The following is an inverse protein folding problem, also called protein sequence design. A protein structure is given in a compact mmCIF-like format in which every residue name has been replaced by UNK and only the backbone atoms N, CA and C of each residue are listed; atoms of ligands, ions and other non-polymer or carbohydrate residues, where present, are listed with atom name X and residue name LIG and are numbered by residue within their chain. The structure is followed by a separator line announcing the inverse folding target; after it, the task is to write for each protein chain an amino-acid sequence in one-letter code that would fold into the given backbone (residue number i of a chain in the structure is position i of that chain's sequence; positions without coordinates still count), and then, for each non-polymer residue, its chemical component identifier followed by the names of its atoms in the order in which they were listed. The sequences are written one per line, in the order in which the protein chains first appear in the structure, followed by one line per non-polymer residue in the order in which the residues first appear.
data_IF_121359553130
#
_entry.id   IF_121359553130
#
_cell.length_a   1.000
_cell.length_b   1.000
_cell.length_c   1.000
_cell.angle_alpha   90.00
_cell.angle_beta   90.00
_cell.angle_gamma   90.00
#
_symmetry.space_group_name_H-M   'P 1'
#
loop_
_entity.id
_entity.type
_entity.pdbx_description
1 polymer ?
#
# COMPACT_ATOMS: atom_id res chain seq x y z
N UNK A 1 24.87 30.91 -51.66
CA UNK A 1 25.97 29.95 -51.13
C UNK A 1 25.48 28.47 -50.54
N UNK A 2 25.36 27.60 -51.47
CA UNK A 2 24.82 26.08 -51.55
C UNK A 2 26.14 25.36 -50.66
N UNK A 3 25.51 24.57 -50.14
CA UNK A 3 26.81 23.89 -49.37
C UNK A 3 25.56 22.58 -49.25
N UNK A 4 26.66 21.61 -49.53
CA UNK A 4 26.23 20.50 -49.38
C UNK A 4 26.90 19.22 -49.46
N UNK A 5 26.38 18.47 -48.28
CA UNK A 5 27.03 17.92 -47.45
C UNK A 5 26.53 16.16 -47.18
N UNK A 6 27.14 14.99 -48.64
CA UNK A 6 26.84 13.94 -48.79
C UNK A 6 27.75 13.36 -47.69
N UNK A 7 27.93 11.90 -47.53
CA UNK A 7 27.99 10.86 -47.71
C UNK A 7 29.24 10.57 -46.45
N UNK A 8 29.19 9.26 -45.88
CA UNK A 8 30.01 8.29 -45.22
C UNK A 8 30.69 8.40 -44.14
N UNK A 9 30.48 7.87 -42.90
CA UNK A 9 31.30 7.18 -42.26
C UNK A 9 30.90 6.28 -41.75
N UNK A 10 30.98 4.87 -42.01
CA UNK A 10 30.86 3.49 -41.72
C UNK A 10 32.21 2.55 -41.48
N UNK A 11 32.11 2.64 -40.65
CA UNK A 11 33.11 1.15 -40.83
C UNK A 11 34.09 1.18 -39.03
N UNK A 12 33.88 -0.22 -38.33
CA UNK A 12 34.58 -0.38 -37.59
C UNK A 12 33.99 -1.05 -36.24
N UNK A 13 33.42 -2.05 -35.33
CA UNK A 13 34.27 -3.14 -35.36
C UNK A 13 33.53 -4.25 -35.10
N UNK A 14 33.44 -5.45 -36.27
CA UNK A 14 33.36 -6.65 -36.47
C UNK A 14 34.92 -7.30 -36.20
N UNK A 15 34.62 -8.77 -35.31
CA UNK A 15 35.17 -9.09 -34.62
C UNK A 15 34.60 -10.52 -33.99
N UNK A 16 35.04 -11.84 -34.35
CA UNK A 16 34.16 -13.71 -34.48
C UNK A 16 34.68 -14.59 -33.50
N UNK A 17 34.37 -15.61 -33.57
CA UNK A 17 34.97 -16.69 -32.76
C UNK A 17 35.02 -16.86 -31.44
N UNK A 18 34.00 -17.60 -30.66
CA UNK A 18 33.86 -18.77 -30.67
C UNK A 18 35.45 -19.84 -29.28
N UNK A 19 34.80 -20.56 -28.86
CA UNK A 19 35.31 -21.97 -28.23
C UNK A 19 36.74 -22.00 -27.59
N UNK A 20 36.44 -22.70 -26.08
CA UNK A 20 37.36 -23.57 -25.29
C UNK A 20 35.98 -23.65 -24.06
N UNK A 21 35.26 -24.81 -23.61
CA UNK A 21 35.24 -25.83 -23.30
C UNK A 21 36.75 -26.52 -22.27
N UNK A 22 36.29 -26.99 -21.37
CA UNK A 22 36.34 -27.63 -20.58
C UNK A 22 35.28 -27.75 -19.50
N UNK A 23 34.35 -29.05 -19.18
CA UNK A 23 34.45 -29.90 -18.17
C UNK A 23 34.62 -30.32 -16.99
N UNK A 24 33.82 -30.06 -15.79
CA UNK A 24 34.13 -30.91 -14.67
C UNK A 24 32.74 -31.95 -14.27
N UNK A 25 32.92 -32.79 -14.55
CA UNK A 25 32.19 -34.11 -13.53
C UNK A 25 32.27 -34.17 -12.13
N UNK A 26 31.67 -34.09 -11.16
CA UNK A 26 31.17 -34.53 -10.24
C UNK A 26 29.89 -35.48 -9.90
N UNK A 27 29.99 -36.74 -9.17
CA UNK A 27 29.58 -37.87 -9.15
C UNK A 27 28.98 -38.55 -8.08
N UNK A 28 27.70 -38.91 -8.23
CA UNK A 28 27.14 -39.45 -7.36
C UNK A 28 26.32 -39.38 -5.71
N UNK A 29 25.12 -39.18 -5.66
CA UNK A 29 24.81 -40.37 -4.83
C UNK A 29 23.08 -39.71 -4.56
N UNK A 30 22.20 -40.12 -4.69
CA UNK A 30 21.55 -41.28 -4.52
C UNK A 30 20.70 -41.66 -3.16
N UNK A 31 19.72 -41.36 -3.08
CA UNK A 31 18.56 -41.54 -1.79
C UNK A 31 17.71 -41.69 -2.11
N UNK A 32 16.62 -43.03 -2.80
CA UNK A 32 15.10 -43.09 -2.55
C UNK A 32 14.69 -42.75 -1.71
N UNK A 33 13.68 -41.50 -1.38
CA UNK A 33 12.88 -41.90 -0.13
C UNK A 33 11.43 -42.32 -0.69
N UNK A 34 10.89 -43.34 0.30
CA UNK A 34 9.84 -44.11 -0.22
C UNK A 34 8.29 -43.23 0.56
N UNK A 35 7.33 -42.60 -0.64
CA UNK A 35 6.20 -42.39 -0.24
C UNK A 35 5.57 -43.43 0.50
N UNK A 36 4.86 -43.45 1.84
CA UNK A 36 4.06 -44.38 2.40
C UNK A 36 2.56 -43.62 2.73
N UNK A 37 1.17 -43.70 2.15
CA UNK A 37 0.12 -43.61 2.41
C UNK A 37 -0.26 -44.02 3.40
N UNK A 38 -0.70 -43.57 4.32
CA UNK A 38 -1.45 -43.85 5.61
C UNK A 38 -3.24 -43.21 5.37
N UNK A 39 -3.70 -44.19 5.14
CA UNK A 39 -5.04 -44.32 4.85
C UNK A 39 -5.67 -44.91 6.11
N UNK A 40 -6.36 -43.91 7.14
CA UNK A 40 -6.89 -43.94 7.94
C UNK A 40 -8.69 -43.51 8.03
N UNK A 41 -9.28 -44.15 7.22
CA UNK A 41 -9.94 -44.99 8.01
C UNK A 41 -11.62 -43.72 9.04
N UNK A 42 -12.18 -43.84 7.73
CA UNK A 42 -14.16 -43.49 8.69
C UNK A 42 -14.50 -43.62 9.60
N UNK A 43 -14.62 -42.34 10.77
CA UNK A 43 -15.73 -42.89 11.82
C UNK A 43 -16.89 -42.14 11.44
N UNK A 44 -17.54 -42.73 11.05
CA UNK A 44 -19.47 -42.96 10.98
C UNK A 44 -19.94 -43.13 12.22
N UNK A 45 -20.43 -41.47 13.38
CA UNK A 45 -21.26 -42.76 14.66
C UNK A 45 -22.46 -41.97 14.37
N UNK A 46 -23.26 -42.46 14.01
CA UNK A 46 -24.50 -41.87 13.70
C UNK A 46 -24.94 -42.30 15.20
N UNK A 47 -25.44 -41.31 16.15
CA UNK A 47 -26.30 -41.42 17.38
C UNK A 47 -27.95 -40.26 17.08
N UNK A 48 -28.76 -41.14 16.88
CA UNK A 48 -30.22 -40.56 17.18
C UNK A 48 -30.86 -40.85 18.50
N UNK A 49 -31.00 -39.50 19.37
CA UNK A 49 -31.97 -39.75 19.96
C UNK A 49 -32.87 -38.31 20.13
N UNK A 50 -34.12 -38.47 19.75
CA UNK A 50 -35.05 -37.13 19.62
C UNK A 50 -35.04 -37.43 20.88
N UNK A 51 -35.60 -36.50 21.69
CA UNK A 51 -36.71 -35.93 22.56
C UNK A 51 -36.88 -34.58 22.51
N UNK A 52 -38.42 -34.70 22.44
CA UNK A 52 -39.06 -33.13 22.11
C UNK A 52 -39.16 -32.87 23.35
N UNK A 53 -39.05 -31.75 23.47
CA UNK A 53 -39.52 -30.32 24.33
C UNK A 53 -39.67 -29.26 23.97
N UNK A 54 -41.07 -28.49 24.38
CA UNK A 54 -41.32 -27.55 23.56
C UNK A 54 -41.14 -26.06 23.87
N UNK A 55 -41.00 -25.34 22.77
CA UNK A 55 -40.91 -23.87 22.81
C UNK A 55 -41.20 -23.43 24.27
N UNK A 56 -40.61 -22.28 24.52
CA UNK A 56 -40.42 -20.87 25.44
C UNK A 56 -40.00 -19.94 24.55
N UNK A 57 -39.97 -19.07 24.13
CA UNK A 57 -39.36 -18.05 23.87
C UNK A 57 -38.72 -17.43 24.29
N UNK A 58 -37.02 -17.04 23.93
CA UNK A 58 -36.25 -16.15 24.48
C UNK A 58 -35.34 -15.53 23.43
N UNK A 59 -35.63 -14.58 22.63
CA UNK A 59 -35.02 -13.84 21.66
C UNK A 59 -33.85 -13.30 22.03
N UNK A 60 -32.50 -14.02 22.27
CA UNK A 60 -31.31 -13.57 22.38
C UNK A 60 -30.48 -12.46 21.24
N UNK A 61 -31.27 -11.22 21.20
CA UNK A 61 -30.35 -10.23 20.35
C UNK A 61 -28.63 -10.38 20.99
N UNK A 62 -28.10 -11.00 19.28
CA UNK A 62 -26.96 -10.87 19.75
C UNK A 62 -26.58 -9.33 19.41
N UNK A 63 -25.77 -8.79 20.01
CA UNK A 63 -25.91 -7.14 19.98
C UNK A 63 -24.86 -7.51 18.65
N UNK A 64 -24.97 -7.54 17.45
CA UNK A 64 -23.66 -7.07 16.23
C UNK A 64 -23.20 -6.03 16.95
N UNK A 65 -21.67 -5.98 16.65
CA UNK A 65 -21.10 -4.75 17.45
C UNK A 65 -20.82 -3.89 15.86
N UNK A 66 -21.88 -2.34 16.05
CA UNK A 66 -21.57 -1.41 14.95
C UNK A 66 -20.21 -0.60 14.44
N UNK A 67 -19.49 -2.01 14.87
CA UNK A 67 -17.98 -1.42 14.18
C UNK A 67 -17.67 -2.46 13.08
N UNK A 68 -18.39 -3.84 13.05
CA UNK A 68 -18.39 -5.00 11.86
C UNK A 68 -19.42 -4.22 11.08
N UNK A 69 -20.34 -3.74 10.99
CA UNK A 69 -21.29 -3.22 9.64
C UNK A 69 -20.90 -2.00 9.25
N UNK A 70 -19.69 -0.98 9.76
CA UNK A 70 -19.04 0.18 8.69
C UNK A 70 -17.96 -0.76 7.78
N UNK A 71 -17.19 -1.77 8.28
CA UNK A 71 -16.17 -2.26 8.03
C UNK A 71 -16.63 -2.90 6.62
N UNK A 72 -17.75 -3.48 6.59
CA UNK A 72 -18.13 -4.29 5.67
C UNK A 72 -18.87 -3.32 3.77
N UNK A 73 -19.79 -2.06 4.48
CA UNK A 73 -19.92 -0.72 3.68
C UNK A 73 -18.69 -0.57 3.18
N UNK A 74 -17.13 -0.80 3.88
CA UNK A 74 -15.75 -0.13 3.26
C UNK A 74 -15.22 -1.19 2.50
N UNK A 75 -15.89 -1.85 2.36
CA UNK A 75 -14.88 -3.00 1.55
C UNK A 75 -15.66 -2.81 0.12
N UNK A 76 -17.13 -2.56 0.47
CA UNK A 76 -18.17 -2.50 -1.10
C UNK A 76 -17.57 -1.17 -1.98
N UNK A 77 -16.59 -0.12 -1.37
CA UNK A 77 -16.31 0.59 -1.69
C UNK A 77 -15.00 0.55 -2.68
N UNK A 78 -13.97 -0.15 -2.06
CA UNK A 78 -12.37 -0.85 -2.94
C UNK A 78 -13.11 -2.15 -3.58
N UNK A 79 -13.63 -3.08 -3.54
CA UNK A 79 -14.59 -3.58 -4.66
C UNK A 79 -15.17 -3.03 -5.71
N UNK A 80 -16.09 -1.85 -5.39
CA UNK A 80 -16.53 -1.24 -6.79
C UNK A 80 -15.73 -0.80 -6.99
N UNK A 81 -14.56 0.05 -6.71
CA UNK A 81 -13.54 0.51 -7.40
C UNK A 81 -12.60 -0.35 -7.86
N UNK A 82 -12.38 -1.54 -7.76
CA UNK A 82 -11.67 -2.48 -8.04
C UNK A 82 -12.81 -2.84 -9.39
N UNK A 83 -13.96 -3.54 -9.52
CA UNK A 83 -14.41 -3.48 -10.67
C UNK A 83 -14.50 -2.37 -11.38
N UNK A 84 -14.55 -1.52 -11.25
CA UNK A 84 -14.87 -0.51 -12.10
C UNK A 84 -13.54 -0.11 -13.42
N UNK A 85 -12.42 -0.94 -12.15
CA UNK A 85 -11.06 -0.88 -13.69
C UNK A 85 -11.37 -2.12 -14.46
N UNK A 86 -11.75 -3.40 -14.28
CA UNK A 86 -12.09 -4.43 -14.54
C UNK A 86 -13.49 -4.26 -15.91
N UNK A 87 -13.99 -3.26 -15.82
CA UNK A 87 -14.78 -2.61 -17.03
C UNK A 87 -14.64 -2.12 -18.55
N UNK A 88 -13.81 -3.12 -19.51
CA UNK A 88 -13.82 -2.82 -20.36
C UNK A 88 -14.68 -3.82 -20.97
N UNK A 89 -15.03 -4.45 -20.87
CA UNK A 89 -16.55 -5.40 -21.50
C UNK A 89 -17.87 -5.41 -20.56
N UNK A 90 -18.58 -4.76 -20.62
CA UNK A 90 -20.33 -5.36 -20.67
C UNK A 90 -20.97 -5.28 -19.64
N UNK A 91 -22.22 -4.50 -19.67
CA UNK A 91 -23.26 -4.11 -19.08
C UNK A 91 -23.68 -5.33 -17.43
N UNK A 92 -23.44 -4.70 -16.53
CA UNK A 92 -23.74 -5.61 -15.28
C UNK A 92 -24.89 -4.60 -14.68
N UNK A 93 -25.87 -5.65 -14.88
CA UNK A 93 -27.39 -5.14 -14.03
C UNK A 93 -27.02 -4.41 -12.61
N UNK A 94 -27.90 -3.57 -12.36
CA UNK A 94 -28.10 -3.10 -11.06
C UNK A 94 -28.40 -3.63 -10.17
N UNK A 95 -28.09 -4.16 -9.05
CA UNK A 95 -29.10 -5.21 -8.08
C UNK A 95 -28.44 -4.19 -6.27
N UNK A 96 -29.11 -3.02 -6.18
CA UNK A 96 -29.80 -2.78 -5.10
C UNK A 96 -28.52 -2.70 -3.95
N UNK A 97 -28.63 -1.62 -3.78
CA UNK A 97 -27.76 -0.99 -2.16
C UNK A 97 -28.12 -1.41 -1.13
N UNK A 98 -27.45 -2.11 -0.49
CA UNK A 98 -27.87 -2.15 0.91
C UNK A 98 -26.43 -1.74 1.74
N UNK A 99 -26.59 -0.13 2.05
CA UNK A 99 -26.34 0.45 3.38
C UNK A 99 -27.25 1.67 3.06
N UNK A 100 -28.13 1.14 3.21
CA UNK A 100 -29.48 2.47 4.04
C UNK A 100 -29.12 2.95 5.71
N UNK A 101 -28.37 3.66 5.19
CA UNK A 101 -27.98 4.15 6.72
C UNK A 101 -29.44 5.05 7.79
N UNK A 102 -29.86 4.33 8.80
CA UNK A 102 -30.79 4.66 9.56
C UNK A 102 -30.22 5.69 10.26
N UNK A 103 -30.68 7.22 9.80
CA UNK A 103 -30.41 8.32 10.19
C UNK A 103 -31.17 8.38 11.89
N UNK A 104 -30.72 7.92 12.94
CA UNK A 104 -31.27 8.10 14.55
C UNK A 104 -30.24 9.06 14.97
N UNK A 105 -30.85 9.91 15.07
CA UNK A 105 -30.35 11.19 16.15
C UNK A 105 -28.84 11.90 16.12
N UNK A 106 -28.84 12.80 14.91
CA UNK A 106 -27.71 13.88 15.05
C UNK A 106 -28.12 14.82 15.74
N UNK A 107 -28.26 14.79 17.18
CA UNK A 107 -28.30 15.68 17.83
C UNK A 107 -27.52 15.60 19.60
N UNK A 108 -26.88 14.68 19.50
CA UNK A 108 -25.99 14.47 20.58
C UNK A 108 -24.43 14.06 20.05
N UNK A 109 -23.65 13.95 19.24
CA UNK A 109 -22.11 14.07 18.71
C UNK A 109 -22.09 15.28 18.06
N UNK A 110 -21.35 16.26 18.94
CA UNK A 110 -20.70 17.52 18.66
C UNK A 110 -19.64 17.06 17.79
N UNK A 111 -19.19 17.06 16.57
CA UNK A 111 -18.19 16.58 15.69
C UNK A 111 -16.92 17.66 16.04
N UNK A 112 -16.28 17.00 17.15
CA UNK A 112 -15.09 17.63 16.79
C UNK A 112 -14.35 17.00 15.62
N UNK A 113 -14.71 17.93 14.56
CA UNK A 113 -13.60 18.32 13.68
C UNK A 113 -12.06 18.57 14.58
N UNK A 114 -11.39 17.57 14.37
CA UNK A 114 -10.51 17.31 14.74
C UNK A 114 -9.69 18.46 13.89
N UNK A 115 -9.42 19.60 14.53
CA UNK A 115 -8.58 20.79 14.22
C UNK A 115 -7.18 20.10 13.84
N UNK A 116 -6.59 20.62 12.51
CA UNK A 116 -5.40 19.61 11.83
C UNK A 116 -4.55 20.63 12.27
N UNK A 117 -3.86 20.66 13.51
CA UNK A 117 -2.92 21.63 14.10
C UNK A 117 -1.98 21.23 12.96
N UNK A 118 -1.78 22.52 12.77
CA UNK A 118 -0.32 22.83 11.78
C UNK A 118 0.94 22.55 12.65
N UNK A 119 1.80 21.99 12.72
CA UNK A 119 3.18 22.15 13.38
C UNK A 119 3.94 22.85 12.60
N UNK A 120 4.46 24.14 12.98
CA UNK A 120 6.22 24.53 12.26
C UNK A 120 6.98 24.38 12.30
N UNK A 121 7.72 23.09 12.81
CA UNK A 121 8.87 23.08 13.44
C UNK A 121 8.95 22.05 12.69
N UNK A 122 7.50 20.95 12.64
CA UNK A 122 7.57 19.56 11.38
C UNK A 122 7.92 20.02 9.96
N UNK A 123 7.45 21.32 9.89
CA UNK A 123 7.63 21.48 8.39
C UNK A 123 8.83 22.00 8.18
N UNK A 124 9.75 23.07 8.99
CA UNK A 124 11.05 23.01 8.90
C UNK A 124 11.71 21.82 8.71
N UNK A 125 11.69 20.84 9.49
CA UNK A 125 12.45 19.48 9.71
C UNK A 125 12.60 18.82 8.13
N UNK A 126 11.39 18.45 8.04
CA UNK A 126 10.84 18.24 6.65
C UNK A 126 11.21 18.95 5.52
N UNK A 127 11.30 20.22 5.73
CA UNK A 127 12.09 21.20 4.19
C UNK A 127 12.76 21.00 4.12
N UNK A 128 14.20 21.28 5.61
CA UNK A 128 15.35 21.05 5.32
C UNK A 128 15.99 19.80 4.60
N UNK A 129 15.21 18.46 5.27
CA UNK A 129 15.57 17.09 4.79
C UNK A 129 15.05 16.78 3.16
N UNK A 130 14.18 17.49 2.88
CA UNK A 130 14.15 17.67 1.07
C UNK A 130 14.49 18.53 0.27
N UNK A 131 14.76 19.47 1.03
CA UNK A 131 15.64 21.01 -0.34
C UNK A 131 16.43 20.07 -1.19
N UNK A 132 15.78 20.98 -2.10
CA UNK A 132 16.13 20.30 -3.76
C UNK A 132 15.27 19.07 -4.60
N UNK A 133 14.28 18.96 -3.86
CA UNK A 133 13.21 17.77 -4.02
C UNK A 133 11.75 18.29 -4.36
N UNK A 134 10.72 18.00 -5.52
CA UNK A 134 9.82 18.30 -5.60
C UNK A 134 9.02 17.95 -4.43
N UNK A 135 8.88 17.10 -3.81
CA UNK A 135 8.31 17.17 -2.17
C UNK A 135 7.93 18.52 -1.45
N UNK A 136 9.17 19.09 -1.43
CA UNK A 136 9.61 20.71 -0.48
C UNK A 136 8.25 21.62 -0.96
N UNK A 137 7.90 21.15 -2.45
CA UNK A 137 6.65 22.25 -2.31
C UNK A 137 5.10 21.95 -1.42
N UNK A 138 5.22 20.51 -0.95
CA UNK A 138 4.04 19.73 -0.33
C UNK A 138 4.40 19.64 1.03
N UNK A 139 5.36 20.26 1.65
CA UNK A 139 5.79 20.24 3.09
C UNK A 139 4.57 20.51 4.08
N UNK A 140 3.77 21.89 3.73
CA UNK A 140 2.87 22.52 4.55
C UNK A 140 2.20 21.54 4.74
N UNK A 141 1.58 20.71 4.22
CA UNK A 141 0.33 20.09 4.05
C UNK A 141 0.90 18.48 4.80
N UNK A 142 2.27 18.41 4.79
CA UNK A 142 2.22 17.21 5.08
C UNK A 142 2.49 17.40 6.67
N UNK A 143 2.78 18.66 6.93
CA UNK A 143 2.68 19.13 8.45
C UNK A 143 1.08 19.30 9.14
N UNK A 144 0.51 19.07 8.72
CA UNK A 144 -0.79 18.81 9.27
C UNK A 144 -1.12 17.62 9.78
N UNK A 145 -0.15 16.61 9.53
CA UNK A 145 -0.43 15.30 10.13
C UNK A 145 0.53 15.54 11.24
N UNK A 146 0.27 14.44 11.95
CA UNK A 146 0.90 14.10 13.38
C UNK A 146 2.53 13.68 12.95
N UNK A 147 3.55 13.78 13.21
CA UNK A 147 4.63 13.28 13.56
C UNK A 147 4.94 11.88 12.80
N UNK A 148 4.16 10.73 13.39
CA UNK A 148 4.62 10.03 12.85
C UNK A 148 4.10 9.62 11.58
N UNK A 149 2.75 9.45 11.11
CA UNK A 149 1.82 9.40 9.91
C UNK A 149 3.10 10.69 8.63
N UNK A 150 3.62 11.81 9.07
CA UNK A 150 4.24 12.79 8.59
C UNK A 150 5.71 11.92 8.09
N UNK A 151 6.36 11.43 8.96
CA UNK A 151 7.54 10.22 9.23
C UNK A 151 7.10 9.51 8.06
N UNK A 152 6.16 8.78 8.04
CA UNK A 152 5.38 7.53 6.72
C UNK A 152 5.62 8.14 6.00
N UNK A 153 4.64 9.49 5.47
CA UNK A 153 5.04 9.96 4.46
C UNK A 153 6.16 10.37 3.95
N UNK A 154 7.24 10.52 4.42
CA UNK A 154 8.60 11.33 3.83
C UNK A 154 9.01 9.90 3.77
N UNK A 155 9.20 9.44 4.35
CA UNK A 155 10.35 7.94 4.48
C UNK A 155 9.64 7.15 3.09
N UNK A 156 8.20 6.85 3.09
CA UNK A 156 8.09 6.19 1.88
C UNK A 156 8.12 6.80 0.39
N UNK A 157 7.91 8.37 0.78
CA UNK A 157 8.02 8.70 -0.77
C UNK A 157 9.65 9.06 -1.20
N UNK A 158 10.46 8.95 -0.14
CA UNK A 158 11.83 8.66 -0.42
C UNK A 158 12.17 7.57 -1.05
N UNK A 159 11.28 6.54 -0.73
CA UNK A 159 11.81 4.90 -1.30
C UNK A 159 11.15 4.53 -2.72
N UNK A 160 9.85 5.12 -2.98
CA UNK A 160 9.41 4.96 -3.95
C UNK A 160 9.44 6.09 -5.40
N UNK A 161 10.05 7.19 -4.97
CA UNK A 161 10.23 8.12 -5.88
C UNK A 161 11.59 8.99 -6.22
N UNK A 162 12.25 8.55 -4.78
CA UNK A 162 13.23 9.57 -4.37
C UNK A 162 12.55 11.44 -4.59
N UNK A 163 11.65 11.62 -3.14
CA UNK A 163 11.18 12.67 -2.97
C UNK A 163 10.09 13.48 -4.69
N UNK A 164 9.50 12.68 -5.54
CA UNK A 164 8.80 12.96 -6.61
C UNK A 164 10.13 13.13 -7.26
N UNK A 165 11.75 12.90 -7.84
CA UNK A 165 12.62 12.49 -8.69
C UNK A 165 12.24 11.67 -9.75
N UNK A 166 11.45 10.70 -9.48
CA UNK A 166 10.77 9.44 -10.71
C UNK A 166 9.28 9.47 -10.29
N UNK A 167 8.51 10.30 -11.49
CA UNK A 167 7.20 10.92 -10.98
C UNK A 167 6.45 10.18 -12.03
N UNK A 168 5.51 9.30 -11.95
CA UNK A 168 3.91 8.97 -13.09
C UNK A 168 3.72 10.47 -13.98
N UNK A 169 3.26 10.49 -15.26
CA UNK A 169 3.43 11.81 -15.55
C UNK A 169 2.13 11.63 -16.48
N UNK A 170 1.26 12.29 -16.53
CA UNK A 170 -0.06 12.09 -17.44
C UNK A 170 -0.05 12.25 -19.15
N UNK A 171 -0.74 12.20 -20.23
CA UNK A 171 -0.29 11.76 -21.24
C UNK A 171 -0.05 13.38 -22.04
N UNK A 172 0.07 14.49 -21.16
CA UNK A 172 0.29 15.50 -21.56
C UNK A 172 1.95 15.61 -20.95
N UNK A 173 2.36 14.78 -19.98
CA UNK A 173 3.73 15.12 -19.62
C UNK A 173 3.81 15.91 -17.99
N UNK A 174 2.76 16.02 -18.20
CA UNK A 174 2.50 16.89 -16.57
C UNK A 174 2.66 15.73 -15.28
N UNK A 175 2.97 16.20 -14.23
CA UNK A 175 3.52 15.50 -13.02
C UNK A 175 1.81 15.27 -12.13
N UNK A 176 2.05 14.23 -11.91
CA UNK A 176 0.53 13.92 -11.43
C UNK A 176 0.77 13.90 -9.60
N UNK A 177 1.77 14.19 -9.11
CA UNK A 177 1.92 14.46 -7.71
C UNK A 177 1.90 13.13 -7.06
N UNK A 178 2.28 11.69 -8.02
CA UNK A 178 2.21 10.58 -7.03
C UNK A 178 3.62 9.99 -6.30
N UNK A 179 3.92 10.60 -5.12
CA UNK A 179 5.68 10.04 -4.85
C UNK A 179 5.71 9.39 -3.73
N UNK A 180 5.07 8.38 -3.86
CA UNK A 180 4.49 7.40 -2.96
C UNK A 180 4.42 5.91 -3.82
N UNK A 181 4.25 5.78 -4.91
CA UNK A 181 3.42 5.11 -5.73
C UNK A 181 2.22 4.71 -5.57
N UNK A 182 1.07 5.27 -4.72
CA UNK A 182 -0.45 4.86 -4.25
C UNK A 182 -1.14 4.84 -5.70
N UNK A 183 -2.04 3.80 -5.42
CA UNK A 183 -2.77 2.67 -6.55
C UNK A 183 -4.04 3.34 -6.70
N UNK A 184 -4.90 3.95 -5.99
CA UNK A 184 -5.97 4.34 -5.89
C UNK A 184 -5.75 5.85 -6.86
N UNK A 185 -7.34 5.63 -7.47
CA UNK A 185 -7.86 6.87 -8.69
C UNK A 185 -7.52 8.58 -7.65
N UNK A 186 -6.91 9.29 -8.10
CA UNK A 186 -7.23 10.89 -8.13
C UNK A 186 -8.13 11.42 -8.89
N UNK A 187 -8.13 12.92 -8.45
CA UNK A 187 -8.98 13.62 -9.03
C UNK A 187 -8.65 13.44 -10.91
N UNK A 188 -7.48 13.32 -11.16
CA UNK A 188 -7.04 13.40 -13.07
C UNK A 188 -6.96 11.68 -13.45
N UNK A 189 -7.42 10.59 -12.77
CA UNK A 189 -7.84 9.63 -12.16
C UNK A 189 -6.28 8.60 -12.18
N UNK A 190 -6.00 7.58 -13.12
CA UNK A 190 -5.35 6.83 -12.60
C UNK A 190 -3.60 7.13 -14.11
N UNK A 191 -3.04 7.13 -13.80
CA UNK A 191 -1.40 6.94 -15.34
C UNK A 191 -0.78 6.28 -14.81
N UNK A 192 0.07 5.35 -15.54
CA UNK A 192 1.15 4.23 -15.72
C UNK A 192 1.22 3.09 -14.62
N UNK A 193 -0.56 3.01 -13.79
CA UNK A 193 -1.09 2.60 -13.40
C UNK A 193 -0.55 2.94 -11.85
N UNK A 194 -0.75 4.21 -11.39
CA UNK A 194 -0.75 4.95 -10.47
C UNK A 194 -1.40 5.82 -10.34
N UNK A 195 -1.96 6.39 -8.94
CA UNK A 195 -3.22 7.77 -9.13
C UNK A 195 -2.59 9.00 -9.61
N UNK A 196 -2.92 9.39 -10.10
CA UNK A 196 -2.95 11.31 -10.93
C UNK A 196 -3.71 12.25 -9.88
N UNK A 197 -3.01 12.73 -9.37
CA UNK A 197 -3.74 13.91 -8.30
C UNK A 197 -3.95 15.17 -9.34
N UNK A 198 -4.60 15.84 -8.81
CA UNK A 198 -4.73 17.44 -9.52
C UNK A 198 -3.69 18.19 -9.14
N UNK A 199 -3.71 18.35 -7.53
CA UNK A 199 -2.26 19.06 -6.97
C UNK A 199 -1.86 17.66 -6.01
N UNK A 200 -0.77 18.79 -5.66
CA UNK A 200 0.40 18.21 -4.32
C UNK A 200 -0.37 17.81 -2.89
N UNK A 201 -1.40 19.07 -2.77
CA UNK A 201 -2.29 18.83 -1.17
C UNK A 201 -3.18 17.75 -1.13
N UNK A 202 -4.26 16.89 -2.98
CA UNK A 202 -4.78 16.06 -2.74
C UNK A 202 -3.79 15.06 -2.60
N UNK A 203 -2.67 14.96 -3.07
CA UNK A 203 -2.12 13.85 -3.15
C UNK A 203 -1.69 13.23 -1.55
N UNK A 204 -0.62 14.56 -0.87
CA UNK A 204 -0.88 14.70 0.58
C UNK A 204 -2.09 13.91 1.85
N UNK A 205 -2.88 14.38 0.91
CA UNK A 205 -4.02 13.74 1.67
C UNK A 205 -4.78 12.88 1.55
N UNK A 206 -4.59 11.98 0.15
CA UNK A 206 -5.22 10.82 -0.13
C UNK A 206 -4.41 10.02 0.62
N UNK A 207 -2.74 9.78 0.38
CA UNK A 207 -1.87 8.95 0.63
C UNK A 207 -1.87 8.94 2.91
N UNK A 208 -1.80 10.68 2.99
CA UNK A 208 -1.72 10.74 4.77
C UNK A 208 -2.62 10.23 5.34
N UNK A 209 -4.07 9.95 5.15
CA UNK A 209 -5.53 9.95 5.10
C UNK A 209 -4.93 8.21 5.38
N UNK A 210 -4.86 7.71 4.28
CA UNK A 210 -4.78 5.60 3.99
C UNK A 210 -3.62 5.82 5.14
N UNK A 211 -2.61 6.57 5.49
CA UNK A 211 -1.70 6.08 6.55
C UNK A 211 -2.13 5.63 7.77
N UNK A 212 -2.88 7.03 8.05
CA UNK A 212 -3.38 7.11 9.33
C UNK A 212 -4.32 5.68 9.93
N UNK A 213 -5.25 5.60 8.36
CA UNK A 213 -5.99 3.80 8.32
C UNK A 213 -5.29 2.88 8.59
N UNK A 214 -4.46 2.84 8.07
CA UNK A 214 -3.11 1.48 8.48
C UNK A 214 -2.55 1.59 9.75
N UNK A 215 -2.15 2.73 9.99
CA UNK A 215 -1.69 2.56 11.58
C UNK A 215 -2.81 2.57 13.07
N UNK A 216 -3.87 3.48 12.41
CA UNK A 216 -4.99 2.67 13.67
C UNK A 216 -5.34 1.41 13.67
N UNK A 217 -5.11 1.12 12.01
CA UNK A 217 -5.92 -0.46 12.47
C UNK A 217 -4.61 -1.73 12.72
N UNK A 218 -3.14 -1.05 12.53
CA UNK A 218 -1.87 -1.89 13.13
C UNK A 218 -1.71 -1.78 14.45
N UNK A 219 -2.02 -0.34 14.88
CA UNK A 219 -1.72 0.00 16.62
C UNK A 219 -0.46 0.27 16.68
N UNK A 220 0.30 0.54 15.12
CA UNK A 220 1.57 0.95 15.42
C UNK A 220 2.20 1.71 13.52
N UNK A 221 3.14 3.16 14.01
CA UNK A 221 3.48 3.61 12.90
C UNK A 221 4.44 2.82 12.33
N UNK A 222 5.45 1.83 13.04
CA UNK A 222 6.51 1.77 12.71
C UNK A 222 6.93 1.04 11.19
N UNK A 223 7.57 1.58 10.42
CA UNK A 223 7.79 1.11 8.94
C UNK A 223 8.05 -0.31 8.98
N UNK A 224 8.32 -1.18 9.92
CA UNK A 224 8.54 -3.01 9.29
C UNK A 224 6.80 -2.99 9.81
N UNK A 225 5.82 -2.55 10.25
CA UNK A 225 4.35 -2.61 10.00
C UNK A 225 3.82 -1.98 8.88
N UNK A 226 4.23 -1.07 8.00
CA UNK A 226 3.98 -0.93 6.78
C UNK A 226 4.34 -1.46 5.48
N UNK A 227 4.72 -2.46 5.95
CA UNK A 227 5.28 -3.32 4.53
C UNK A 227 3.54 -3.32 3.84
N UNK A 228 2.54 -3.66 4.06
CA UNK A 228 1.62 -3.69 3.25
C UNK A 228 1.51 -2.87 2.44
N UNK A 229 1.95 -1.59 2.54
CA UNK A 229 2.25 -0.20 1.29
C UNK A 229 2.89 -0.81 0.14
N UNK A 230 3.91 -1.13 0.28
CA UNK A 230 4.81 -2.50 -0.73
C UNK A 230 4.41 -3.39 -1.38
N UNK A 231 3.56 -4.25 -0.24
CA UNK A 231 3.19 -5.27 -1.13
C UNK A 231 1.95 -5.69 -1.21
N UNK A 232 1.06 -5.14 -0.57
CA UNK A 232 -0.69 -5.06 -0.58
C UNK A 232 -0.82 -6.53 0.48
N UNK A 233 -1.42 -7.35 0.12
CA UNK A 233 -1.96 -8.80 1.23
C UNK A 233 -0.73 -9.62 1.31
N UNK A 234 0.55 -10.37 0.38
CA UNK A 234 1.51 -10.66 0.46
C UNK A 234 2.33 -10.56 -0.32
N UNK A 235 3.57 -10.82 0.01
CA UNK A 235 4.98 -10.33 -0.10
C UNK A 235 5.62 -11.08 -0.82
N UNK A 236 4.64 -12.36 -1.48
CA UNK A 236 5.41 -13.90 -1.98
C UNK A 236 6.08 -13.48 -3.39
N UNK A 237 5.47 -12.46 -4.48
CA UNK A 237 6.33 -12.26 -5.66
C UNK A 237 7.54 -11.31 -5.61
N UNK A 238 7.55 -11.16 -3.89
CA UNK A 238 9.76 -9.89 -3.39
C UNK A 238 10.25 -10.79 -3.00
N UNK A 239 11.66 -10.96 -3.17
CA UNK A 239 12.50 -10.94 -2.13
C UNK A 239 12.78 -10.97 -0.73
N UNK A 240 13.05 -11.35 -0.14
CA UNK A 240 13.22 -11.19 1.50
C UNK A 240 14.18 -9.80 1.78
N UNK A 241 15.20 -9.96 0.99
CA UNK A 241 16.00 -8.96 0.83
C UNK A 241 15.72 -7.43 0.11
N UNK A 242 14.89 -7.51 -0.97
CA UNK A 242 14.04 -6.19 -1.46
C UNK A 242 13.05 -5.88 -0.22
N UNK A 243 12.19 -6.44 0.75
CA UNK A 243 11.47 -6.15 1.76
C UNK A 243 12.08 -5.42 3.00
N UNK A 244 13.35 -6.22 3.28
CA UNK A 244 14.10 -6.29 4.47
C UNK A 244 15.09 -4.06 4.06
N UNK A 245 15.33 -4.51 2.36
CA UNK A 245 15.77 -3.06 2.03
C UNK A 245 14.77 -2.20 2.60
N UNK A 246 13.76 -1.97 1.92
CA UNK A 246 12.70 -1.37 1.94
C UNK A 246 11.83 -0.54 3.09
N UNK A 247 12.18 -1.47 4.09
CA UNK A 247 11.96 -1.10 5.76
C UNK A 247 12.86 -0.45 6.33
N UNK A 248 14.34 -0.91 5.90
CA UNK A 248 15.48 -0.31 6.26
C UNK A 248 15.76 1.25 5.57
N UNK A 249 14.85 1.49 4.49
CA UNK A 249 15.65 2.40 3.75
C UNK A 249 13.74 3.52 4.57
N UNK A 250 13.16 3.17 4.80
CA UNK A 250 11.56 3.73 5.10
C UNK A 250 11.63 3.92 6.70
N UNK A 251 12.77 3.14 7.44
CA UNK A 251 12.79 3.73 8.62
C UNK A 251 14.03 4.21 8.97
N UNK A 252 15.15 4.65 7.90
CA UNK A 252 16.32 5.88 7.77
C UNK A 252 15.56 7.07 8.06
N UNK A 253 14.90 7.27 7.06
CA UNK A 253 14.17 9.26 6.62
C UNK A 253 12.56 8.68 8.12
N UNK A 254 11.60 7.65 8.55
CA UNK A 254 10.96 8.10 9.46
C UNK A 254 11.95 8.43 10.85
N UNK A 255 12.64 7.90 11.25
CA UNK A 255 13.73 8.00 12.29
C UNK A 255 13.93 9.68 12.22
N UNK A 256 14.08 10.39 11.21
CA UNK A 256 14.27 11.40 11.06
C UNK A 256 13.74 12.78 11.38
N UNK A 257 12.62 12.29 11.43
CA UNK A 257 11.48 12.92 11.69
C UNK A 257 10.87 12.48 13.20
N UNK A 258 10.52 11.29 13.46
CA UNK A 258 10.05 10.95 14.82
C UNK A 258 11.25 10.83 15.41
N UNK A 259 11.14 11.67 16.83
CA UNK A 259 12.20 11.20 17.87
C UNK A 259 12.28 9.97 18.75
N UNK A 260 12.97 9.14 18.66
CA UNK A 260 13.17 8.02 19.38
C UNK A 260 13.10 8.19 20.46
N UNK A 261 12.01 7.91 21.19
CA UNK A 261 12.13 7.46 23.08
C UNK A 261 13.39 7.00 22.93
N UNK A 262 14.32 7.66 23.64
CA UNK A 262 15.31 7.02 24.62
C UNK A 262 14.85 6.68 25.87
N UNK A 263 14.04 5.59 25.96
CA UNK A 263 13.88 4.90 27.36
C UNK A 263 15.52 4.74 27.98
N UNK A 264 15.49 5.91 28.80
CA UNK A 264 16.54 5.52 29.93
C UNK A 264 15.86 3.94 30.74
N UNK A 265 16.65 3.05 30.28
CA UNK A 265 16.40 1.81 31.63
C UNK A 265 17.72 2.14 32.44
N UNK A 266 16.93 3.45 33.36
CA UNK A 266 17.60 3.43 35.19
C UNK A 266 18.20 1.99 35.44
N UNK A 267 19.58 1.88 35.11
CA UNK A 267 20.07 0.99 35.75
C UNK A 267 21.36 1.13 37.22
#
# INVERSE_FOLDING_TARGET
MKVDFSSLYTEKYLLPFRLLYTKSSFVQKGAFFIFVFSLSVFFFVSRSEAENRAYEGGLSIQTVSTKDQNESCYWQEDVTQFLSLQSHKKNILQTTIPCEMKILDIASLTSEKSVKVYDNELEKQISTLTDGYPILDMTKTIATYDREIAGLIVGIAKKESDWGKRVPVDGAGKDCFNYWGYKGAGTRGVEMGHGCFGSGEEAVQAVGNRLKQLVEKKQTSEPKNMIIWKCGSSCAGHSDESVRKWISDVAFYYNQIVPQSITYLDK
#
